data_IF_327208159857
#
_entry.id   IF_327208159857
#
_cell.length_a   1.000
_cell.length_b   1.000
_cell.length_c   1.000
_cell.angle_alpha   90.00
_cell.angle_beta   90.00
_cell.angle_gamma   90.00
#
_symmetry.space_group_name_H-M   'P 1'
#
loop_
_entity.id
_entity.type
_entity.pdbx_description
1 polymer ?
#
# COMPACT_ATOMS: atom_id res chain seq x y z
N UNK A 1 5.44 13.32 29.43
CA UNK A 1 5.55 11.92 29.00
C UNK A 1 4.35 11.55 29.41
N UNK A 2 3.77 10.42 28.12
CA UNK A 2 2.46 10.21 28.19
C UNK A 2 2.08 8.60 29.07
N UNK A 3 1.64 8.44 30.10
CA UNK A 3 1.72 7.34 31.05
C UNK A 3 0.76 6.51 30.72
N UNK A 4 0.05 5.75 31.40
CA UNK A 4 -0.74 4.68 31.66
C UNK A 4 -1.99 4.93 31.06
N UNK A 5 -2.64 5.98 31.63
CA UNK A 5 -4.10 6.55 32.03
C UNK A 5 -4.23 7.01 30.40
N UNK A 6 -3.31 7.26 29.39
CA UNK A 6 -3.35 8.02 28.34
C UNK A 6 -3.50 7.00 27.51
N UNK A 7 -2.64 6.29 27.82
CA UNK A 7 -2.37 4.81 26.33
C UNK A 7 -3.64 3.39 26.94
N UNK A 8 -4.50 3.84 27.65
CA UNK A 8 -5.76 2.87 28.27
C UNK A 8 -6.87 3.06 27.19
N UNK A 9 -7.55 1.84 27.20
CA UNK A 9 -9.15 2.00 26.38
C UNK A 9 -9.61 2.39 26.97
N UNK A 10 -10.75 3.75 26.58
CA UNK A 10 -11.52 4.53 27.58
C UNK A 10 -12.81 4.38 26.78
N UNK A 11 -14.41 3.82 27.54
CA UNK A 11 -15.21 3.36 27.03
C UNK A 11 -15.62 4.84 25.87
N UNK A 12 -15.53 5.69 26.11
CA UNK A 12 -16.30 6.54 24.58
C UNK A 12 -15.31 6.38 23.68
N UNK A 13 -14.07 5.68 23.50
CA UNK A 13 -13.59 5.17 22.26
C UNK A 13 -14.65 4.28 21.55
N UNK A 14 -15.45 3.71 21.72
CA UNK A 14 -16.48 3.06 21.02
C UNK A 14 -17.17 4.10 19.86
N UNK A 15 -17.18 2.86 18.79
CA UNK A 15 -17.61 3.93 17.61
C UNK A 15 -17.36 4.91 16.90
N UNK A 16 -15.79 5.40 17.77
CA UNK A 16 -15.15 6.46 17.57
C UNK A 16 -13.90 6.13 16.78
N UNK A 17 -12.79 5.33 18.06
CA UNK A 17 -11.78 4.84 17.85
C UNK A 17 -11.99 3.36 18.13
N UNK A 18 -10.61 2.91 17.16
CA UNK A 18 -10.81 1.39 17.50
C UNK A 18 -10.04 1.21 18.44
N UNK A 19 -10.21 0.03 19.31
CA UNK A 19 -9.55 -0.75 20.92
C UNK A 19 -8.68 -1.56 20.17
N UNK A 20 -8.88 -2.31 18.82
CA UNK A 20 -7.61 -3.30 18.50
C UNK A 20 -6.55 -2.77 17.85
N UNK A 21 -6.99 -1.92 17.10
CA UNK A 21 -5.85 -1.73 16.17
C UNK A 21 -4.85 -0.06 16.56
N UNK A 22 -4.11 -0.75 17.04
CA UNK A 22 -2.79 0.40 17.41
C UNK A 22 -1.28 -0.81 17.37
N UNK A 23 -0.19 0.27 16.96
CA UNK A 23 1.52 -0.68 16.57
C UNK A 23 1.97 -1.25 18.35
N UNK A 24 2.53 -2.05 18.15
CA UNK A 24 2.80 -2.95 19.32
C UNK A 24 3.93 -1.98 19.93
N UNK A 25 4.67 -2.55 21.09
CA UNK A 25 6.10 -1.85 21.98
C UNK A 25 5.80 -0.19 22.28
N UNK A 26 6.70 0.35 22.21
CA UNK A 26 6.70 1.49 23.46
C UNK A 26 5.50 3.20 22.81
N UNK A 27 4.24 2.75 21.33
CA UNK A 27 3.76 3.33 21.49
C UNK A 27 2.23 2.83 21.41
N UNK A 28 1.92 1.92 21.73
CA UNK A 28 0.64 1.28 22.20
C UNK A 28 0.07 2.20 22.79
N UNK A 29 -1.28 2.09 22.11
CA UNK A 29 -2.53 3.28 22.88
C UNK A 29 -2.21 4.59 22.66
N UNK A 30 -1.02 5.04 21.89
CA UNK A 30 -0.38 6.45 21.35
C UNK A 30 -1.33 6.56 20.45
N UNK A 31 -1.10 5.74 19.38
CA UNK A 31 -1.60 5.35 18.12
C UNK A 31 -2.52 4.80 17.89
N UNK A 32 -3.41 4.92 17.34
CA UNK A 32 -4.73 4.51 17.28
C UNK A 32 -5.69 4.95 15.63
N UNK A 33 -6.09 4.04 15.26
CA UNK A 33 -7.03 4.40 14.39
C UNK A 33 -8.24 4.71 14.32
N UNK A 34 -9.25 5.11 13.80
CA UNK A 34 -10.40 5.69 13.57
C UNK A 34 -11.41 4.62 12.81
N UNK A 35 -12.23 4.44 13.82
CA UNK A 35 -13.56 3.36 14.05
C UNK A 35 -14.36 3.79 12.07
N UNK A 36 -14.83 2.68 11.74
CA UNK A 36 -15.42 2.59 10.65
C UNK A 36 -16.56 3.46 9.95
N UNK A 37 -17.04 4.22 11.23
CA UNK A 37 -18.27 5.12 10.60
C UNK A 37 -17.90 6.43 11.28
N UNK A 38 -16.82 6.56 12.44
CA UNK A 38 -16.81 7.74 12.97
C UNK A 38 -16.76 9.23 12.13
N UNK A 39 -16.81 10.26 12.54
CA UNK A 39 -16.35 11.06 11.85
C UNK A 39 -15.86 12.80 12.82
N UNK A 40 -15.22 13.05 12.28
CA UNK A 40 -14.70 14.51 12.94
C UNK A 40 -15.44 16.00 12.58
N UNK A 41 -16.49 15.94 13.69
CA UNK A 41 -17.27 17.44 13.31
C UNK A 41 -16.55 18.73 13.76
N UNK A 42 -17.07 19.78 13.40
CA UNK A 42 -16.63 21.01 13.57
C UNK A 42 -15.92 21.98 14.20
N UNK A 43 -16.25 20.95 15.46
CA UNK A 43 -15.45 21.76 16.58
C UNK A 43 -14.07 20.51 16.65
N UNK A 44 -14.07 19.68 15.78
CA UNK A 44 -12.75 18.85 16.02
C UNK A 44 -12.75 17.22 17.02
N UNK A 45 -14.04 16.88 17.53
CA UNK A 45 -14.51 16.19 18.25
C UNK A 45 -15.27 15.05 17.25
N UNK A 46 -14.86 13.88 17.74
CA UNK A 46 -15.12 12.55 17.23
C UNK A 46 -16.55 12.32 17.41
N UNK A 47 -17.35 12.18 16.28
CA UNK A 47 -18.96 11.66 16.46
C UNK A 47 -19.02 9.91 15.89
N UNK A 48 -19.92 9.25 16.20
CA UNK A 48 -20.05 8.06 16.02
C UNK A 48 -21.46 7.68 15.68
N UNK A 49 -22.34 7.21 14.44
CA UNK A 49 -23.34 7.83 14.55
C UNK A 49 -24.59 6.15 14.65
N UNK A 50 -25.61 6.54 15.10
CA UNK A 50 -26.57 6.25 15.90
C UNK A 50 -28.11 6.18 15.29
N UNK A 51 -28.92 5.17 15.41
CA UNK A 51 -30.57 5.13 15.12
C UNK A 51 -31.09 5.48 16.16
N UNK A 52 -32.11 6.47 15.82
CA UNK A 52 -33.45 7.17 16.72
C UNK A 52 -33.97 5.64 16.78
N UNK A 53 -34.17 5.82 18.08
CA UNK A 53 -35.41 4.94 19.05
C UNK A 53 -36.64 6.19 19.18
N UNK A 54 -38.15 6.18 19.37
CA UNK A 54 -39.13 7.11 19.06
C UNK A 54 -40.26 6.17 19.17
N UNK A 55 -41.03 5.91 20.51
CA UNK A 55 -41.80 5.51 20.79
C UNK A 55 -41.43 3.69 20.63
N UNK A 56 -40.48 3.23 21.05
CA UNK A 56 -40.39 2.16 21.34
C UNK A 56 -39.50 1.48 19.78
N UNK A 57 -39.58 1.96 18.73
CA UNK A 57 -39.64 1.80 17.24
C UNK A 57 -38.51 2.26 16.92
N UNK A 58 -37.18 1.58 16.48
CA UNK A 58 -35.80 1.81 16.25
C UNK A 58 -36.23 2.00 14.26
N UNK A 59 -35.89 3.41 14.45
CA UNK A 59 -36.00 4.62 12.60
C UNK A 59 -34.94 4.07 12.48
N UNK A 60 -34.97 4.64 11.07
CA UNK A 60 -33.76 5.15 9.84
C UNK A 60 -33.12 5.85 9.85
N UNK A 61 -33.48 6.50 11.13
CA UNK A 61 -32.73 8.34 10.88
C UNK A 61 -31.71 8.33 11.95
N UNK A 62 -30.46 8.34 11.40
CA UNK A 62 -29.09 8.63 11.64
C UNK A 62 -28.61 9.67 12.29
N UNK A 63 -28.08 9.98 13.67
CA UNK A 63 -28.01 11.09 13.83
C UNK A 63 -26.42 10.59 14.52
N UNK A 64 -25.53 11.80 14.33
CA UNK A 64 -24.03 11.63 14.66
C UNK A 64 -24.11 12.58 16.02
N UNK A 65 -23.33 11.34 17.10
CA UNK A 65 -23.10 12.09 18.62
C UNK A 65 -22.12 12.08 18.89
N UNK A 66 -21.39 12.81 19.81
CA UNK A 66 -20.09 12.85 20.36
C UNK A 66 -20.44 12.33 21.91
N UNK A 67 -19.04 11.77 22.37
CA UNK A 67 -19.12 11.55 23.46
C UNK A 67 -19.68 12.11 24.70
N UNK A 68 -20.00 13.07 24.71
CA UNK A 68 -20.47 13.50 25.98
C UNK A 68 -21.88 13.51 25.42
N UNK A 69 -22.81 14.01 24.51
CA UNK A 69 -23.79 13.99 24.39
C UNK A 69 -24.49 12.32 23.77
N UNK A 70 -23.72 11.28 23.52
CA UNK A 70 -24.05 9.80 23.85
C UNK A 70 -24.62 9.87 25.68
N UNK A 71 -23.05 9.89 26.22
CA UNK A 71 -23.71 9.30 27.66
C UNK A 71 -24.74 9.87 28.38
N UNK A 72 -25.87 10.72 27.70
CA UNK A 72 -26.92 11.08 28.56
C UNK A 72 -28.10 10.13 27.83
N UNK A 73 -27.95 9.59 26.63
CA UNK A 73 -28.99 8.46 25.86
C UNK A 73 -28.51 7.05 26.64
N UNK A 74 -29.80 6.18 26.44
CA UNK A 74 -29.62 4.47 26.47
C UNK A 74 -29.02 4.19 25.34
N UNK A 75 -28.23 3.29 24.84
CA UNK A 75 -28.27 3.40 23.15
C UNK A 75 -28.09 1.67 23.32
N UNK A 76 -28.66 0.90 22.57
CA UNK A 76 -29.03 -0.44 22.53
C UNK A 76 -27.68 -1.09 21.68
N UNK A 77 -27.27 -1.92 22.10
CA UNK A 77 -26.41 -2.91 20.44
C UNK A 77 -26.82 -3.16 19.20
N UNK A 78 -26.02 -3.11 18.55
CA UNK A 78 -26.41 -3.53 16.73
C UNK A 78 -27.18 -4.93 16.87
N UNK A 79 -26.40 -5.55 17.77
CA UNK A 79 -27.33 -7.28 17.18
C UNK A 79 -28.76 -7.40 18.32
N UNK A 80 -29.36 -6.56 18.58
CA UNK A 80 -30.45 -6.72 19.51
C UNK A 80 -31.73 -7.28 18.68
N UNK A 81 -32.12 -8.19 19.44
CA UNK A 81 -33.04 -8.76 18.18
C UNK A 81 -34.34 -8.28 17.79
N UNK A 82 -34.74 -7.33 16.52
CA UNK A 82 -36.18 -6.92 16.26
C UNK A 82 -37.29 -7.23 15.33
N UNK A 83 -38.15 -7.28 15.82
CA UNK A 83 -39.52 -7.94 15.36
C UNK A 83 -39.49 -7.09 13.69
N UNK A 84 -40.04 -7.88 12.76
CA UNK A 84 -40.93 -6.98 11.63
C UNK A 84 -41.15 -5.62 11.60
N UNK A 85 -41.93 -5.18 12.98
CA UNK A 85 -42.42 -3.69 12.85
C UNK A 85 -41.21 -3.09 13.26
N UNK A 86 -39.83 -3.30 13.36
CA UNK A 86 -38.72 -2.81 14.03
C UNK A 86 -38.93 -2.25 15.62
N UNK A 87 -39.43 -3.01 16.26
CA UNK A 87 -39.49 -2.71 17.99
C UNK A 87 -38.79 -4.19 18.47
N UNK A 88 -38.20 -3.76 19.73
CA UNK A 88 -37.29 -4.61 19.91
C UNK A 88 -38.22 -5.63 20.71
N UNK A 89 -37.98 -7.07 20.39
CA UNK A 89 -38.50 -8.28 20.46
C UNK A 89 -38.39 -8.60 22.27
N UNK A 90 -37.22 -8.76 22.73
CA UNK A 90 -37.20 -8.90 24.62
C UNK A 90 -37.78 -7.46 24.67
N UNK A 91 -38.35 -7.80 26.53
CA UNK A 91 -38.88 -6.57 27.51
C UNK A 91 -37.46 -5.63 27.79
N UNK A 92 -36.37 -6.41 28.06
CA UNK A 92 -34.86 -5.96 28.45
C UNK A 92 -33.78 -6.51 27.40
N UNK A 93 -33.07 -4.79 27.39
CA UNK A 93 -32.26 -5.03 26.12
C UNK A 93 -31.52 -4.41 26.72
N UNK A 94 -29.83 -5.41 26.54
CA UNK A 94 -28.75 -4.47 26.55
C UNK A 94 -28.48 -3.47 26.13
N UNK A 95 -28.13 -2.37 27.09
CA UNK A 95 -27.95 -0.80 27.22
C UNK A 95 -26.64 -0.81 27.42
N UNK A 96 -26.03 0.29 27.09
CA UNK A 96 -24.76 1.18 27.13
C UNK A 96 -25.19 2.77 27.67
N UNK A 97 -25.13 3.54 29.11
CA UNK A 97 -25.34 4.46 29.44
C UNK A 97 -24.39 4.94 30.26
N UNK A 98 -23.79 6.18 30.19
CA UNK A 98 -23.21 7.09 30.38
C UNK A 98 -21.19 5.99 31.21
N UNK A 99 -21.30 4.67 30.18
CA UNK A 99 -20.02 3.95 30.32
C UNK A 99 -19.90 2.95 30.62
N UNK A 100 -21.33 2.93 31.50
CA UNK A 100 -21.81 1.15 32.39
C UNK A 100 -22.74 0.39 31.34
N UNK A 101 -22.69 -0.59 31.45
CA UNK A 101 -23.39 -1.70 30.61
C UNK A 101 -24.60 -2.11 31.05
N UNK A 102 -25.99 -2.09 30.84
CA UNK A 102 -27.02 -2.90 31.92
C UNK A 102 -28.07 -2.81 31.10
N UNK A 103 -28.93 -4.05 31.78
CA UNK A 103 -30.55 -4.53 31.07
C UNK A 103 -31.01 -2.97 31.34
N UNK A 104 -32.08 -2.54 30.19
CA UNK A 104 -32.84 -1.29 30.56
C UNK A 104 -34.08 -2.01 29.68
N UNK A 105 -35.70 -1.47 30.24
CA UNK A 105 -36.71 -1.59 29.76
C UNK A 105 -36.85 -0.86 28.09
N UNK A 106 -37.14 -1.90 27.38
CA UNK A 106 -37.49 -1.54 25.93
C UNK A 106 -37.76 0.02 25.89
N UNK A 107 -38.83 0.49 26.34
CA UNK A 107 -39.05 1.57 26.59
C UNK A 107 -38.15 3.09 26.64
N UNK A 108 -37.20 2.87 27.07
CA UNK A 108 -36.41 3.44 27.91
C UNK A 108 -35.20 3.86 26.80
N UNK A 109 -35.09 2.75 25.99
CA UNK A 109 -33.99 2.83 24.80
C UNK A 109 -33.89 4.14 24.18
N UNK A 110 -32.89 5.13 24.05
CA UNK A 110 -33.47 6.36 22.98
C UNK A 110 -32.41 5.94 21.71
N UNK A 111 -31.53 5.23 21.96
CA UNK A 111 -30.81 5.17 20.59
C UNK A 111 -30.27 3.62 20.18
N UNK A 112 -29.79 3.28 18.90
CA UNK A 112 -29.33 1.96 18.55
C UNK A 112 -28.07 1.92 17.80
N UNK A 113 -27.14 1.21 18.00
CA UNK A 113 -25.92 1.25 17.02
C UNK A 113 -26.01 0.84 16.26
N UNK A 114 -25.56 1.18 14.41
CA UNK A 114 -25.91 1.37 13.40
C UNK A 114 -25.45 0.11 12.57
N UNK A 115 -24.23 -0.17 12.97
CA UNK A 115 -23.83 -1.74 12.66
C UNK A 115 -22.44 -2.34 13.65
N UNK A 116 -22.47 -3.66 13.95
CA UNK A 116 -21.34 -4.51 14.20
C UNK A 116 -20.03 -3.59 14.28
N UNK A 117 -19.87 -3.24 12.67
CA UNK A 117 -18.94 -3.19 12.56
C UNK A 117 -18.47 -1.83 12.71
N UNK A 118 -19.26 -0.67 13.61
CA UNK A 118 -18.96 0.20 13.73
C UNK A 118 -17.96 1.04 14.76
N UNK A 119 -17.45 -0.19 15.98
CA UNK A 119 -16.36 -0.55 16.38
C UNK A 119 -15.47 -0.67 16.02
N UNK A 120 -15.00 -1.12 15.01
CA UNK A 120 -13.51 -1.49 14.67
C UNK A 120 -13.19 -0.72 13.55
N UNK A 121 -11.62 -0.59 13.26
CA UNK A 121 -11.18 0.34 12.26
C UNK A 121 -11.74 -0.38 11.08
N UNK A 122 -10.94 0.15 9.52
CA UNK A 122 -11.55 -0.62 8.76
C UNK A 122 -10.15 -2.10 8.52
N UNK A 123 -8.95 -1.54 8.82
CA UNK A 123 -8.17 -3.02 9.00
C UNK A 123 -8.46 -4.21 9.81
N UNK A 124 -9.12 -3.74 10.94
CA UNK A 124 -9.83 -4.67 11.98
C UNK A 124 -11.18 -5.55 11.27
N UNK A 125 -11.94 -4.70 10.62
CA UNK A 125 -13.08 -4.97 9.55
C UNK A 125 -13.09 -6.21 8.83
N UNK A 126 -11.70 -6.05 8.06
CA UNK A 126 -11.39 -7.12 7.28
C UNK A 126 -11.06 -8.67 7.62
N UNK A 127 -11.01 -8.66 8.67
CA UNK A 127 -10.77 -10.16 9.37
C UNK A 127 -11.94 -10.45 9.59
N UNK A 128 -12.57 -11.81 9.42
CA UNK A 128 -13.11 -12.69 9.35
C UNK A 128 -13.36 -13.60 10.71
N UNK A 129 -14.67 -13.61 10.99
CA UNK A 129 -14.42 -14.63 12.45
C UNK A 129 -14.24 -13.71 13.37
N UNK A 130 -13.76 -12.47 13.70
CA UNK A 130 -13.16 -11.88 14.60
C UNK A 130 -13.91 -12.48 15.83
N UNK A 131 -14.64 -12.47 15.83
CA UNK A 131 -15.67 -12.37 17.46
C UNK A 131 -15.02 -13.51 18.36
N UNK A 132 -14.40 -14.34 17.20
CA UNK A 132 -13.60 -15.91 17.75
C UNK A 132 -12.33 -15.77 18.14
N UNK A 133 -11.65 -14.31 17.85
CA UNK A 133 -9.92 -14.09 17.94
C UNK A 133 -9.41 -13.59 19.27
N UNK A 134 -8.83 -14.03 19.77
CA UNK A 134 -8.29 -13.07 21.25
C UNK A 134 -7.93 -11.45 20.91
N UNK A 135 -7.93 -10.33 21.62
CA UNK A 135 -7.77 -9.08 20.86
C UNK A 135 -6.53 -9.35 20.65
N UNK A 136 -5.47 -9.78 21.19
CA UNK A 136 -4.18 -9.48 21.57
C UNK A 136 -3.70 -9.92 19.67
N UNK A 137 -4.35 -10.90 18.78
CA UNK A 137 -3.84 -12.23 18.48
C UNK A 137 -4.87 -10.71 17.06
N UNK A 138 -6.02 -10.36 16.92
CA UNK A 138 -6.62 -9.71 16.50
C UNK A 138 -5.58 -7.93 15.60
N UNK A 139 -5.40 -8.00 17.02
CA UNK A 139 -4.42 -6.69 17.04
C UNK A 139 -2.84 -6.40 16.16
N UNK A 140 -2.34 -8.11 16.26
CA UNK A 140 -1.22 -8.11 15.11
C UNK A 140 -2.25 -8.77 13.69
N UNK A 141 -2.82 -9.64 13.36
CA UNK A 141 -3.41 -9.46 12.36
C UNK A 141 -3.71 -8.51 11.57
N UNK A 142 -4.21 -7.24 12.59
CA UNK A 142 -4.81 -5.91 11.60
C UNK A 142 -3.61 -5.27 11.40
N UNK A 143 -1.74 -5.69 11.85
CA UNK A 143 -0.97 -4.64 12.29
C UNK A 143 0.20 -5.45 10.85
N UNK A 144 -0.16 -6.65 10.68
CA UNK A 144 0.67 -7.70 10.08
C UNK A 144 -0.44 -7.60 8.46
N UNK A 145 -1.59 -7.10 8.41
CA UNK A 145 -2.15 -6.93 6.79
C UNK A 145 -1.61 -5.94 6.34
N UNK A 146 -1.71 -4.44 6.88
CA UNK A 146 -0.53 -3.56 6.22
C UNK A 146 0.62 -3.52 5.81
N UNK A 147 1.60 -4.41 6.78
CA UNK A 147 2.65 -4.64 5.63
C UNK A 147 2.70 -6.17 4.22
N UNK A 148 1.58 -6.98 4.05
CA UNK A 148 1.40 -7.47 3.06
C UNK A 148 2.24 -6.88 1.82
N UNK A 149 2.88 -7.48 0.99
CA UNK A 149 3.52 -6.52 -0.13
C UNK A 149 2.62 -7.21 -1.59
N UNK A 150 2.54 -6.48 -2.48
CA UNK A 150 1.60 -6.35 -3.58
C UNK A 150 2.46 -7.71 -4.35
N UNK A 151 1.78 -8.74 -4.70
CA UNK A 151 2.24 -10.17 -5.41
C UNK A 151 1.67 -10.04 -6.74
N UNK A 152 2.64 -10.33 -7.62
CA UNK A 152 2.57 -10.29 -8.98
C UNK A 152 0.82 -10.93 -9.80
N UNK A 153 0.35 -11.97 -9.19
CA UNK A 153 -1.09 -12.38 -9.29
C UNK A 153 -1.95 -12.50 -8.15
N UNK A 154 -2.21 -11.50 -7.62
CA UNK A 154 -3.30 -11.19 -5.94
C UNK A 154 -4.66 -11.98 -6.30
N UNK A 155 -5.23 -12.76 -5.75
CA UNK A 155 -6.30 -13.03 -5.46
C UNK A 155 -7.07 -12.56 -4.34
N UNK A 156 -8.78 -12.24 -5.06
CA UNK A 156 -9.61 -12.21 -3.68
C UNK A 156 -9.65 -13.29 -3.03
N UNK A 157 -9.93 -12.86 -1.63
CA UNK A 157 -9.62 -14.12 -0.60
C UNK A 157 -11.34 -14.42 -0.84
N UNK A 158 -10.91 -16.17 -0.66
CA UNK A 158 -12.39 -16.76 -0.56
C UNK A 158 -13.64 -16.61 0.58
N UNK A 159 -12.79 -16.21 1.53
CA UNK A 159 -13.68 -15.79 2.99
C UNK A 159 -13.16 -14.38 3.32
N UNK A 160 -14.20 -13.89 3.03
CA UNK A 160 -14.14 -12.30 3.40
C UNK A 160 -15.17 -11.68 4.34
N UNK A 161 -15.03 -10.07 4.30
CA UNK A 161 -16.13 -9.79 4.84
C UNK A 161 -16.84 -8.80 4.29
N UNK A 162 -16.64 -8.11 3.07
CA UNK A 162 -17.61 -7.50 2.25
C UNK A 162 -17.17 -6.05 2.27
N UNK A 163 -15.85 -5.85 3.34
CA UNK A 163 -15.01 -5.01 3.35
C UNK A 163 -13.96 -4.38 1.95
N UNK A 164 -13.82 -5.51 1.64
CA UNK A 164 -12.67 -5.43 0.44
C UNK A 164 -13.28 -4.72 -0.51
N UNK A 165 -14.47 -4.82 -1.10
CA UNK A 165 -14.59 -4.05 -2.26
C UNK A 165 -14.69 -2.80 -2.00
N UNK A 166 -14.70 -2.28 -0.71
CA UNK A 166 -14.91 -0.65 -0.23
C UNK A 166 -13.38 -0.44 0.08
N UNK A 167 -12.32 -0.90 0.38
CA UNK A 167 -11.63 -0.35 0.27
C UNK A 167 -10.86 -0.23 -0.56
N UNK A 168 -10.80 -1.29 -1.84
CA UNK A 168 -10.54 -1.12 -2.77
C UNK A 168 -10.82 -0.35 -3.84
N UNK A 169 -12.17 0.28 -3.79
CA UNK A 169 -12.67 1.35 -4.19
C UNK A 169 -12.18 2.98 -3.75
N UNK A 170 -12.20 2.55 -2.35
CA UNK A 170 -11.91 4.21 -1.67
C UNK A 170 -10.59 4.67 -1.85
N UNK A 171 -9.92 3.42 -1.55
CA UNK A 171 -8.27 3.35 -1.57
C UNK A 171 -7.30 4.31 -2.72
N UNK A 172 -8.26 4.27 -3.74
CA UNK A 172 -7.91 4.88 -5.29
C UNK A 172 -6.95 4.29 -5.72
N UNK A 173 -6.45 2.88 -5.50
CA UNK A 173 -5.32 1.69 -6.14
C UNK A 173 -6.19 1.28 -7.17
N UNK A 174 -7.89 0.96 -7.26
CA UNK A 174 -8.90 0.91 -8.10
C UNK A 174 -9.11 1.67 -8.60
N UNK A 175 -9.55 1.79 -10.31
CA UNK A 175 -9.92 3.37 -10.53
C UNK A 175 -11.45 2.53 -10.69
N UNK A 176 -12.60 3.48 -10.15
CA UNK A 176 -13.82 3.34 -10.68
C UNK A 176 -14.31 4.69 -11.87
N UNK A 177 -15.27 3.86 -12.61
CA UNK A 177 -15.96 4.70 -13.46
C UNK A 177 -16.67 6.27 -13.08
N UNK A 178 -15.97 7.24 -13.77
CA UNK A 178 -16.76 8.79 -13.33
C UNK A 178 -18.33 8.61 -13.96
N UNK A 179 -18.28 8.33 -14.85
CA UNK A 179 -19.59 8.41 -15.73
C UNK A 179 -20.52 7.04 -16.34
N UNK A 180 -21.46 6.85 -16.22
CA UNK A 180 -22.16 5.68 -17.26
C UNK A 180 -21.82 5.95 -18.48
N UNK A 181 -21.26 4.67 -19.16
CA UNK A 181 -21.55 4.69 -20.25
C UNK A 181 -20.70 3.33 -21.12
N UNK A 182 -20.47 3.17 -22.27
CA UNK A 182 -19.86 2.22 -23.15
C UNK A 182 -18.72 2.56 -23.41
N UNK A 183 -18.08 1.22 -22.77
CA UNK A 183 -16.08 1.27 -23.31
C UNK A 183 -15.86 1.34 -24.75
N UNK A 184 -15.14 2.52 -25.14
CA UNK A 184 -14.80 2.32 -26.41
C UNK A 184 -13.26 1.90 -27.21
N UNK A 185 -11.97 1.91 -26.14
CA UNK A 185 -11.04 1.54 -26.50
C UNK A 185 -10.49 1.13 -25.00
N UNK A 186 -9.95 0.06 -24.86
CA UNK A 186 -9.12 -0.34 -23.83
C UNK A 186 -7.75 -1.08 -24.11
N UNK A 187 -6.68 -0.16 -23.54
CA UNK A 187 -5.30 -0.31 -23.50
C UNK A 187 -4.57 -0.99 -22.95
N UNK A 188 -3.31 -1.36 -22.58
CA UNK A 188 -2.93 -1.43 -20.96
C UNK A 188 -2.32 -0.38 -20.12
N UNK A 189 -2.39 0.79 -21.08
CA UNK A 189 -1.95 1.79 -20.69
C UNK A 189 -3.21 2.39 -20.78
N UNK A 190 -4.42 2.84 -21.40
CA UNK A 190 -5.47 3.29 -21.31
C UNK A 190 -6.82 3.00 -21.04
N UNK A 191 -7.94 3.49 -20.47
CA UNK A 191 -9.60 3.30 -21.05
C UNK A 191 -10.07 4.63 -21.37
N UNK A 192 -11.11 4.08 -22.38
CA UNK A 192 -11.79 5.04 -23.00
C UNK A 192 -12.88 4.95 -22.82
N UNK A 193 -13.76 5.79 -22.27
CA UNK A 193 -15.29 5.58 -21.77
C UNK A 193 -16.07 6.67 -22.58
N UNK A 194 -17.17 6.16 -23.49
CA UNK A 194 -17.90 7.05 -24.27
C UNK A 194 -18.90 7.41 -23.52
N UNK A 195 -19.57 8.61 -22.57
CA UNK A 195 -20.46 8.96 -21.54
C UNK A 195 -21.59 8.90 -22.37
N UNK A 196 -22.66 8.10 -21.62
CA UNK A 196 -24.23 7.87 -22.44
C UNK A 196 -25.03 8.98 -21.77
N UNK A 197 -24.60 9.48 -20.51
CA UNK A 197 -25.08 10.85 -19.27
C UNK A 197 -24.37 11.64 -18.90
N UNK A 198 -24.68 12.40 -18.52
CA UNK A 198 -24.17 14.04 -17.94
C UNK A 198 -23.05 14.33 -19.44
N UNK A 199 -24.20 14.65 -20.41
CA UNK A 199 -24.00 15.39 -21.52
C UNK A 199 -23.81 16.90 -21.89
N UNK A 200 -23.08 17.51 -20.87
CA UNK A 200 -23.20 19.06 -20.58
C UNK A 200 -22.91 19.67 -21.72
N UNK A 201 -23.29 20.84 -22.60
CA UNK A 201 -22.97 21.29 -23.56
C UNK A 201 -21.53 21.73 -22.95
N UNK A 202 -20.59 21.74 -23.71
CA UNK A 202 -19.25 21.64 -23.28
C UNK A 202 -18.29 20.90 -22.86
N UNK A 203 -18.63 19.91 -22.61
CA UNK A 203 -17.37 18.74 -22.09
C UNK A 203 -17.71 17.74 -22.84
N UNK A 204 -16.27 17.30 -23.18
CA UNK A 204 -16.35 16.05 -23.72
C UNK A 204 -16.95 15.02 -23.02
N UNK A 205 -18.05 14.33 -24.36
CA UNK A 205 -18.37 13.17 -24.15
C UNK A 205 -17.78 11.83 -23.99
N UNK A 206 -16.34 11.54 -23.70
CA UNK A 206 -15.54 10.76 -23.86
C UNK A 206 -14.63 11.24 -22.48
N UNK A 207 -14.56 9.92 -21.75
CA UNK A 207 -13.79 10.04 -20.54
C UNK A 207 -12.28 9.09 -20.90
N UNK A 208 -11.09 9.42 -20.54
CA UNK A 208 -10.25 8.75 -20.57
C UNK A 208 -9.18 8.69 -19.61
N UNK A 209 -8.98 7.35 -18.90
CA UNK A 209 -8.63 6.84 -17.87
C UNK A 209 -7.06 6.28 -17.75
N UNK A 210 -6.31 7.28 -17.75
CA UNK A 210 -4.76 6.76 -17.92
C UNK A 210 -4.32 5.89 -16.84
N UNK A 211 -3.48 4.67 -17.04
CA UNK A 211 -3.55 3.47 -16.28
C UNK A 211 -2.09 3.80 -15.45
N UNK A 212 -1.53 3.51 -14.04
CA UNK A 212 -0.29 3.80 -13.61
C UNK A 212 0.20 2.31 -14.36
N UNK A 213 1.32 2.15 -14.81
CA UNK A 213 2.37 0.97 -15.19
C UNK A 213 3.62 0.78 -14.07
N UNK A 214 3.93 -0.18 -13.75
CA UNK A 214 5.68 -0.26 -13.13
C UNK A 214 6.01 0.82 -12.59
N UNK A 215 5.25 1.58 -11.44
CA UNK A 215 5.52 2.44 -10.68
C UNK A 215 6.46 2.92 -9.60
N UNK A 216 7.45 2.47 -8.80
CA UNK A 216 8.26 2.62 -7.64
C UNK A 216 7.40 3.01 -6.65
N UNK A 217 6.71 2.41 -5.59
CA UNK A 217 6.39 3.26 -4.42
C UNK A 217 7.22 3.39 -3.51
N UNK A 218 6.67 3.89 -2.07
CA UNK A 218 7.70 4.59 -1.11
C UNK A 218 7.96 3.40 -0.67
N UNK A 219 8.09 1.82 -0.66
CA UNK A 219 8.74 0.81 0.10
C UNK A 219 9.01 0.07 -1.11
N UNK A 220 9.63 0.33 -2.35
CA UNK A 220 10.49 0.07 -3.48
C UNK A 220 9.50 -0.83 -3.80
N UNK A 221 8.33 -1.45 -3.26
CA UNK A 221 7.21 -2.11 -4.40
C UNK A 221 6.62 -2.13 -5.81
N UNK A 222 5.81 -2.08 -6.65
CA UNK A 222 5.56 -2.11 -7.95
C UNK A 222 3.98 -1.69 -8.13
N UNK A 223 3.59 -0.02 -8.44
CA UNK A 223 2.27 0.12 -8.77
C UNK A 223 1.93 -0.29 -9.87
N UNK A 224 1.04 -1.02 -10.11
CA UNK A 224 0.52 -1.60 -11.68
C UNK A 224 -0.85 -1.89 -11.63
N UNK A 225 -1.60 -0.80 -13.06
CA UNK A 225 -2.61 -1.25 -12.94
C UNK A 225 -3.00 -2.04 -14.29
N UNK A 226 -4.15 -2.74 -13.71
CA UNK A 226 -4.77 -3.71 -15.14
C UNK A 226 -6.02 -3.27 -15.48
N UNK A 227 -6.39 -3.18 -16.86
CA UNK A 227 -7.78 -2.84 -17.15
C UNK A 227 -8.39 -4.17 -16.87
N UNK A 228 -9.36 -4.14 -16.30
CA UNK A 228 -10.38 -5.44 -16.29
C UNK A 228 -11.54 -5.25 -17.44
N UNK A 229 -12.17 -4.13 -17.88
CA UNK A 229 -13.56 -4.05 -18.89
C UNK A 229 -12.80 -4.45 -20.02
N UNK A 230 -13.44 -5.08 -21.10
CA UNK A 230 -13.16 -5.63 -22.60
C UNK A 230 -14.36 -3.91 -23.41
N UNK A 231 -13.82 -4.16 -24.78
CA UNK A 231 -14.60 -2.80 -25.71
C UNK A 231 -16.07 -3.48 -25.80
N UNK A 232 -16.59 -2.48 -25.58
CA UNK A 232 -18.14 -2.63 -25.88
C UNK A 232 -18.84 -2.87 -24.42
N UNK A 233 -18.08 -2.89 -23.33
CA UNK A 233 -18.97 -3.18 -22.07
C UNK A 233 -19.54 -1.85 -21.71
N UNK A 234 -21.02 -2.45 -21.07
CA UNK A 234 -21.36 -1.16 -20.28
C UNK A 234 -21.34 -1.10 -18.96
N UNK A 235 -20.71 0.01 -18.71
CA UNK A 235 -20.22 0.71 -17.42
C UNK A 235 -21.15 1.35 -16.75
N UNK A 236 -21.56 1.95 -14.71
CA UNK A 236 -22.11 2.46 -14.25
C UNK A 236 -21.35 3.01 -13.51
N UNK A 237 -21.73 4.66 -13.12
CA UNK A 237 -20.67 5.19 -12.46
C UNK A 237 -20.33 4.33 -10.73
N UNK A 238 -19.20 4.72 -10.69
CA UNK A 238 -18.78 3.58 -9.88
C UNK A 238 -17.87 2.56 -9.74
N UNK A 239 -18.78 1.59 -10.94
CA UNK A 239 -17.71 0.56 -11.65
C UNK A 239 -16.82 0.62 -11.93
N UNK A 240 -15.86 -0.87 -11.16
CA UNK A 240 -14.27 -1.11 -11.08
C UNK A 240 -13.96 -1.08 -12.70
N UNK A 241 -13.30 -0.23 -13.32
CA UNK A 241 -12.81 -0.39 -14.56
C UNK A 241 -11.02 -1.39 -15.18
N UNK A 242 -10.63 -1.15 -13.77
CA UNK A 242 -9.31 -1.18 -13.55
C UNK A 242 -8.93 -1.63 -12.54
N UNK A 243 -8.03 -2.75 -11.99
CA UNK A 243 -7.17 -3.21 -10.73
C UNK A 243 -6.12 -2.68 -10.61
N UNK A 244 -5.94 -2.24 -9.47
CA UNK A 244 -4.63 -1.92 -9.01
C UNK A 244 -3.60 -2.75 -7.81
N UNK A 245 -2.81 -2.41 -7.39
CA UNK A 245 -2.01 -3.38 -6.93
C UNK A 245 -2.77 -4.03 -5.62
N UNK A 246 -2.64 -5.22 -5.30
CA UNK A 246 -3.29 -6.14 -4.45
C UNK A 246 -4.67 -5.55 -4.41
N UNK A 247 -5.37 -5.80 -5.97
CA UNK A 247 -6.71 -5.81 -6.12
C UNK A 247 -6.79 -6.79 -6.61
N UNK A 248 -8.15 -7.71 -6.97
CA UNK A 248 -9.02 -8.99 -7.46
C UNK A 248 -10.02 -8.97 -7.74
N UNK A 249 -10.66 -8.06 -9.25
CA UNK A 249 -12.32 -7.54 -9.95
C UNK A 249 -12.73 -6.64 -8.55
N UNK A 250 -12.01 -6.04 -8.55
CA UNK A 250 -12.60 -4.90 -7.33
C UNK A 250 -12.18 -4.58 -6.13
N UNK A 251 -12.19 -6.30 -5.58
CA UNK A 251 -11.93 -6.60 -4.18
C UNK A 251 -10.79 -6.34 -3.98
N UNK A 252 -10.13 -5.88 -2.71
CA UNK A 252 -9.13 -5.88 -1.88
C UNK A 252 -8.42 -7.90 -1.76
N UNK A 253 -7.40 -7.63 -2.16
CA UNK A 253 -6.36 -9.24 -2.48
C UNK A 253 -4.99 -8.85 -1.99
N UNK A 254 -4.49 -9.06 -0.79
CA UNK A 254 -3.56 -8.70 -0.21
C UNK A 254 -2.44 -9.83 -0.45
N UNK A 255 -3.34 -10.92 -0.95
CA UNK A 255 -2.42 -12.17 -0.70
C UNK A 255 -2.82 -13.29 -1.79
N UNK A 256 -2.93 -14.99 -1.55
CA UNK A 256 -3.22 -15.41 -1.96
C UNK A 256 -4.09 -16.53 -1.10
N UNK A 257 -4.97 -17.54 -1.80
CA UNK A 257 -5.68 -18.66 -1.07
C UNK A 257 -5.02 -20.03 -1.10
N UNK A 258 -4.51 -20.47 -0.19
CA UNK A 258 -3.55 -22.05 -0.31
C UNK A 258 -3.93 -22.73 0.68
N UNK A 259 -4.37 -24.01 0.16
CA UNK A 259 -4.86 -25.53 0.66
C UNK A 259 -3.53 -25.62 1.88
N UNK A 260 -4.42 -25.55 2.99
CA UNK A 260 -3.17 -25.89 4.14
C UNK A 260 -3.88 -27.12 5.23
N UNK A 261 -2.71 -27.88 5.62
CA UNK A 261 -3.12 -28.78 6.27
C UNK A 261 -2.63 -28.35 8.23
N UNK A 262 -3.71 -28.94 9.11
CA UNK A 262 -2.86 -28.50 10.61
C UNK A 262 -2.45 -29.98 10.94
N UNK A 263 -1.23 -30.25 11.08
CA UNK A 263 -0.32 -31.60 11.34
C UNK A 263 0.88 -31.26 11.79
N UNK A 264 1.26 -31.99 13.21
CA UNK A 264 2.89 -31.95 12.85
C UNK A 264 3.66 -32.85 11.93
N UNK A 265 4.55 -32.31 11.04
CA UNK A 265 5.64 -33.24 10.10
C UNK A 265 6.58 -32.58 10.45
N UNK A 266 7.04 -33.92 10.89
CA UNK A 266 8.57 -33.90 11.08
C UNK A 266 9.65 -32.72 11.98
N UNK A 267 8.72 -32.10 12.92
CA UNK A 267 9.32 -31.08 13.38
C UNK A 267 9.42 -29.27 12.38
N UNK A 268 9.40 -29.72 10.95
CA UNK A 268 9.50 -28.35 10.59
C UNK A 268 8.74 -27.35 10.39
N UNK A 269 7.40 -28.13 11.38
CA UNK A 269 6.81 -26.93 11.80
C UNK A 269 6.59 -26.70 13.38
N UNK A 270 7.57 -26.61 13.80
CA UNK A 270 7.74 -26.37 15.07
C UNK A 270 8.15 -25.20 15.69
N UNK A 271 7.14 -24.65 16.46
CA UNK A 271 6.66 -22.95 17.22
C UNK A 271 5.66 -22.17 15.87
N UNK A 272 6.18 -21.18 15.44
CA UNK A 272 5.35 -20.93 14.32
C UNK A 272 6.17 -21.04 12.89
N UNK A 273 7.21 -21.92 12.51
CA UNK A 273 7.88 -22.44 11.05
C UNK A 273 6.54 -22.82 10.37
N UNK A 274 6.58 -22.55 9.27
CA UNK A 274 5.70 -22.06 7.95
C UNK A 274 6.55 -23.45 7.19
N UNK A 275 6.31 -24.93 6.56
CA UNK A 275 6.54 -25.93 5.87
C UNK A 275 5.57 -25.95 4.48
N UNK A 276 5.96 -25.23 3.56
CA UNK A 276 6.07 -24.69 2.19
C UNK A 276 5.95 -25.88 0.92
N UNK A 277 5.19 -25.91 0.15
CA UNK A 277 5.39 -27.02 -0.98
C UNK A 277 6.42 -26.02 -1.81
N UNK A 278 6.90 -26.66 -2.49
CA UNK A 278 7.96 -26.66 -4.11
C UNK A 278 6.99 -26.10 -4.73
N UNK A 279 5.68 -26.60 -5.17
CA UNK A 279 4.92 -26.32 -5.93
C UNK A 279 4.14 -24.86 -5.85
N UNK A 280 4.17 -24.28 -4.69
CA UNK A 280 4.09 -22.48 -4.49
C UNK A 280 4.97 -21.58 -4.82
N UNK A 281 6.32 -22.39 -4.59
CA UNK A 281 7.62 -21.26 -5.64
C UNK A 281 7.48 -21.72 -7.10
N UNK A 282 7.13 -23.07 -7.67
CA UNK A 282 6.76 -23.45 -9.09
C UNK A 282 5.97 -22.95 -9.86
N UNK A 283 4.70 -22.43 -9.51
CA UNK A 283 3.32 -21.54 -9.39
C UNK A 283 3.62 -20.53 -9.33
N UNK A 284 4.73 -19.11 -9.00
CA UNK A 284 5.02 -18.22 -8.77
C UNK A 284 3.60 -17.53 -7.47
N UNK A 285 3.49 -18.31 -6.62
CA UNK A 285 1.99 -18.13 -5.61
C UNK A 285 2.30 -16.81 -5.31
N UNK A 286 3.70 -16.27 -4.63
CA UNK A 286 4.47 -15.62 -3.43
C UNK A 286 5.24 -14.32 -4.50
N UNK A 287 5.19 -14.45 -5.42
CA UNK A 287 6.34 -13.33 -6.18
C UNK A 287 6.03 -12.49 -6.44
N UNK A 288 6.61 -11.41 -6.21
CA UNK A 288 6.67 -9.76 -5.94
C UNK A 288 7.45 -9.31 -6.66
N UNK A 289 6.84 -7.94 -7.50
CA UNK A 289 7.84 -6.89 -7.76
C UNK A 289 8.56 -5.96 -6.89
N UNK A 290 9.36 -5.67 -7.01
CA UNK A 290 10.45 -5.02 -6.44
C UNK A 290 11.07 -3.86 -7.38
N UNK A 291 10.92 -2.72 -6.82
CA UNK A 291 11.80 -1.68 -8.14
C UNK A 291 12.66 -0.63 -7.08
N UNK A 292 13.67 -0.55 -7.24
CA UNK A 292 15.28 0.12 -6.66
C UNK A 292 15.29 1.73 -7.46
N UNK A 293 15.79 2.21 -7.04
CA UNK A 293 16.53 3.77 -8.00
C UNK A 293 17.58 3.50 -7.08
N UNK A 294 18.36 3.88 -8.14
CA UNK A 294 19.90 4.13 -8.08
C UNK A 294 20.30 5.43 -8.25
N UNK A 295 20.72 6.60 -7.40
CA UNK A 295 20.87 7.56 -8.10
C UNK A 295 22.64 7.80 -8.37
N UNK A 296 23.20 8.37 -9.02
CA UNK A 296 24.53 8.96 -9.33
C UNK A 296 24.61 10.34 -9.56
N UNK A 297 25.46 11.42 -9.24
CA UNK A 297 25.55 12.94 -9.29
C UNK A 297 27.13 12.73 -9.08
N UNK A 298 27.39 13.43 -10.71
CA UNK A 298 28.47 14.29 -10.80
C UNK A 298 28.49 15.63 -10.46
N UNK A 299 29.58 15.49 -9.43
CA UNK A 299 29.88 16.96 -8.76
C UNK A 299 31.41 17.65 -9.35
N UNK A 300 31.23 19.11 -9.71
CA UNK A 300 32.53 19.79 -10.03
C UNK A 300 33.33 19.89 -8.06
N UNK A 301 34.21 19.46 -8.72
CA UNK A 301 35.68 18.80 -7.25
C UNK A 301 36.63 20.29 -7.65
N UNK A 302 37.45 20.23 -6.45
CA UNK A 302 38.41 21.48 -6.87
C UNK A 302 39.52 20.96 -7.69
N UNK A 303 39.60 19.54 -7.92
CA UNK A 303 40.51 19.08 -9.06
C UNK A 303 40.47 18.77 -10.15
N UNK A 304 39.03 19.21 -10.31
CA UNK A 304 38.13 19.09 -11.79
C UNK A 304 36.47 18.49 -11.43
N UNK A 305 36.31 18.71 -12.78
CA UNK A 305 34.97 17.95 -12.68
C UNK A 305 34.66 16.70 -12.77
N UNK A 306 33.92 15.83 -11.93
CA UNK A 306 33.60 14.38 -12.40
C UNK A 306 32.75 14.29 -13.95
N UNK A 307 33.01 13.03 -13.81
CA UNK A 307 32.68 13.02 -15.64
C UNK A 307 32.25 11.56 -15.50
N UNK A 308 30.74 11.61 -16.08
CA UNK A 308 29.82 10.06 -16.71
C UNK A 308 30.51 9.57 -18.03
N UNK A 309 31.23 8.60 -18.00
CA UNK A 309 31.87 8.17 -19.82
C UNK A 309 31.74 6.49 -19.28
N UNK A 310 31.96 6.05 -20.76
CA UNK A 310 32.75 4.46 -20.85
C UNK A 310 33.90 4.70 -20.36
N UNK A 311 34.59 5.67 -20.36
CA UNK A 311 36.17 5.25 -20.74
C UNK A 311 36.84 4.89 -19.04
N UNK A 312 36.35 3.83 -18.35
CA UNK A 312 36.87 3.96 -16.69
C UNK A 312 37.88 2.94 -16.82
N UNK A 313 38.60 3.81 -16.12
CA UNK A 313 39.97 2.94 -15.99
C UNK A 313 40.48 1.42 -15.30
N UNK A 314 40.96 1.10 -15.61
CA UNK A 314 41.37 -0.59 -14.97
C UNK A 314 40.02 -1.96 -15.17
N UNK A 315 38.36 -1.76 -15.93
CA UNK A 315 37.88 -2.43 -15.83
C UNK A 315 37.75 -3.13 -17.66
N UNK A 316 37.50 -4.37 -17.43
CA UNK A 316 37.68 -4.92 -18.53
C UNK A 316 36.50 -4.50 -19.56
N UNK A 317 36.39 -5.01 -20.99
CA UNK A 317 35.65 -4.83 -21.61
C UNK A 317 33.86 -5.54 -21.07
N UNK A 318 34.15 -6.74 -20.79
CA UNK A 318 33.04 -8.00 -20.70
C UNK A 318 32.10 -6.86 -19.55
N UNK A 319 32.93 -5.85 -19.19
CA UNK A 319 31.66 -4.87 -17.72
C UNK A 319 31.49 -3.98 -18.15
N UNK A 320 31.96 -3.53 -19.38
CA UNK A 320 31.43 -2.60 -20.39
C UNK A 320 30.04 -2.63 -20.86
N UNK A 321 30.04 -3.92 -21.27
CA UNK A 321 29.24 -4.72 -22.33
C UNK A 321 27.46 -3.80 -22.01
N UNK A 322 27.29 -3.81 -21.39
CA UNK A 322 25.97 -3.06 -20.84
C UNK A 322 25.84 -1.49 -20.87
N UNK A 323 26.84 -1.24 -20.89
CA UNK A 323 27.15 0.49 -20.96
C UNK A 323 26.94 0.85 -22.94
N UNK A 324 26.12 1.95 -22.53
CA UNK A 324 26.19 2.84 -23.88
C UNK A 324 27.21 3.73 -24.08
N UNK A 325 27.84 3.97 -25.21
CA UNK A 325 28.52 5.68 -25.48
C UNK A 325 28.66 6.54 -23.95
N UNK A 326 27.63 6.66 -23.69
CA UNK A 326 28.03 8.02 -22.63
C UNK A 326 28.33 7.36 -21.39
N UNK A 327 28.25 5.74 -21.21
CA UNK A 327 28.64 5.23 -19.99
C UNK A 327 27.33 5.32 -19.10
N UNK A 328 25.94 4.73 -19.61
CA UNK A 328 24.66 4.47 -18.80
C UNK A 328 24.45 2.87 -19.28
N UNK A 329 24.12 2.25 -18.48
CA UNK A 329 23.17 1.17 -18.82
C UNK A 329 22.40 1.28 -19.32
N UNK A 330 21.96 0.36 -20.46
CA UNK A 330 20.82 0.07 -21.44
C UNK A 330 19.44 -0.37 -21.01
N UNK A 331 18.52 0.37 -21.24
CA UNK A 331 16.95 -0.54 -20.45
C UNK A 331 16.55 -1.41 -21.04
N UNK A 332 16.27 -2.74 -20.39
CA UNK A 332 15.85 -3.76 -20.24
C UNK A 332 17.22 -4.69 -20.36
N UNK A 333 18.69 -4.33 -20.11
CA UNK A 333 19.73 -4.86 -19.14
C UNK A 333 19.63 -5.41 -18.33
N UNK A 334 19.77 -7.00 -17.99
CA UNK A 334 19.95 -7.93 -17.23
C UNK A 334 21.35 -7.70 -16.20
N UNK A 335 21.07 -6.77 -14.89
CA UNK A 335 22.42 -7.05 -14.03
C UNK A 335 22.74 -7.79 -13.30
N UNK A 336 23.88 -8.28 -12.75
CA UNK A 336 24.24 -8.76 -11.42
C UNK A 336 25.02 -7.86 -10.91
N UNK A 337 25.25 -8.32 -9.55
CA UNK A 337 26.00 -7.88 -7.96
C UNK A 337 27.15 -7.33 -8.52
N UNK A 338 27.77 -6.30 -9.02
CA UNK A 338 28.99 -5.71 -9.23
C UNK A 338 29.31 -5.03 -10.96
N UNK A 339 27.69 -5.21 -11.20
CA UNK A 339 28.20 -4.72 -13.07
C UNK A 339 28.05 -2.97 -12.41
N UNK A 340 28.35 -2.47 -13.20
CA UNK A 340 28.07 -0.90 -13.78
C UNK A 340 26.75 -0.53 -14.05
N UNK A 341 26.26 -0.14 -13.71
CA UNK A 341 24.89 0.57 -14.19
C UNK A 341 25.25 2.44 -14.58
N UNK A 342 26.04 2.94 -14.14
CA UNK A 342 26.38 4.08 -14.49
C UNK A 342 27.93 4.59 -14.12
N UNK A 343 28.77 4.33 -15.33
CA UNK A 343 30.63 4.84 -15.15
C UNK A 343 30.80 6.31 -15.09
N UNK A 344 31.34 6.87 -14.05
CA UNK A 344 31.56 7.48 -13.62
C UNK A 344 33.37 7.49 -12.87
N UNK A 345 33.93 8.80 -13.33
CA UNK A 345 35.37 9.05 -13.00
C UNK A 345 35.46 10.32 -12.37
N UNK A 346 36.69 10.60 -11.15
CA UNK A 346 36.98 11.68 -10.63
C UNK A 346 38.57 11.74 -10.76
N UNK A 347 38.50 13.01 -11.09
CA UNK A 347 39.60 13.56 -11.29
C UNK A 347 41.00 13.14 -9.96
N UNK A 348 41.88 12.67 -10.45
CA UNK A 348 42.93 12.17 -8.40
C UNK A 348 43.86 13.15 -9.08
N UNK A 349 44.12 14.29 -7.85
CA UNK A 349 45.92 14.56 -7.71
C UNK A 349 46.91 13.28 -7.66
N UNK A 350 48.01 13.74 -8.11
CA UNK A 350 49.04 12.90 -8.33
C UNK A 350 49.55 12.62 -6.41
N UNK A 351 49.76 11.45 -6.54
CA UNK A 351 49.74 11.09 -5.33
C UNK A 351 51.65 10.54 -5.36
N UNK A 352 51.98 10.51 -4.40
CA UNK A 352 53.67 10.14 -4.29
C UNK A 352 53.77 8.77 -4.44
N UNK A 353 54.53 7.96 -5.57
CA UNK A 353 54.05 7.03 -5.97
C UNK A 353 55.62 6.32 -5.13
N UNK A 354 55.56 4.81 -4.35
CA UNK A 354 56.42 4.52 -3.80
C UNK A 354 57.84 4.24 -4.78
N UNK A 355 58.83 3.52 -4.53
CA UNK A 355 60.05 3.30 -5.27
C UNK A 355 59.55 1.76 -6.40
N UNK A 356 58.56 0.88 -5.28
CA UNK A 356 58.21 -0.33 -5.99
C UNK A 356 57.17 -0.06 -6.75
N UNK A 357 56.19 0.72 -6.71
CA UNK A 357 54.97 1.55 -7.95
C UNK A 357 56.16 1.83 -9.15
N UNK A 358 56.57 2.42 -8.77
CA UNK A 358 57.82 3.26 -10.33
C UNK A 358 58.33 2.03 -10.75
N UNK A 359 59.24 1.21 -10.05
CA UNK A 359 59.65 0.31 -11.21
C UNK A 359 58.62 -0.76 -11.34
N UNK A 360 57.54 -0.99 -10.99
CA UNK A 360 56.44 -1.53 -11.46
C UNK A 360 55.84 -1.17 -12.83
N UNK A 361 55.72 0.35 -12.62
CA UNK A 361 55.43 1.21 -13.84
C UNK A 361 56.30 1.10 -15.27
N UNK A 362 57.55 1.54 -14.83
CA UNK A 362 58.42 1.62 -16.00
C UNK A 362 58.94 0.31 -16.40
N UNK A 363 58.63 -0.80 -16.02
CA UNK A 363 58.59 -2.69 -16.55
C UNK A 363 57.22 -2.64 -17.57
N UNK A 364 56.03 -2.09 -17.16
CA UNK A 364 55.06 -2.21 -17.94
C UNK A 364 54.42 -1.46 -18.71
N UNK A 365 55.02 -0.02 -18.93
CA UNK A 365 54.81 0.70 -19.50
C UNK A 365 53.46 1.40 -19.08
N UNK A 366 52.75 1.06 -18.07
CA UNK A 366 51.58 1.73 -17.79
C UNK A 366 51.66 3.25 -17.61
N UNK A 367 50.70 4.00 -18.06
CA UNK A 367 50.20 5.06 -17.43
C UNK A 367 49.23 5.17 -16.56
N UNK A 368 50.41 6.43 -15.20
CA UNK A 368 48.74 6.16 -14.49
C UNK A 368 47.70 7.23 -14.74
N UNK A 369 46.97 6.56 -14.72
CA UNK A 369 45.18 7.18 -14.86
C UNK A 369 45.13 8.12 -14.21
N UNK A 370 45.75 9.43 -14.22
CA UNK A 370 44.72 10.98 -13.07
C UNK A 370 43.60 11.05 -13.20
N UNK A 371 42.37 9.84 -13.28
CA UNK A 371 40.93 9.45 -12.66
C UNK A 371 41.07 8.46 -11.78
N UNK A 372 40.22 8.44 -11.20
CA UNK A 372 39.77 6.94 -10.04
C UNK A 372 38.12 6.96 -10.50
N UNK A 373 37.91 5.51 -10.88
CA UNK A 373 36.93 4.79 -10.67
C UNK A 373 35.93 5.63 -9.70
N UNK A 374 34.52 6.12 -9.73
CA UNK A 374 33.84 6.06 -8.76
C UNK A 374 32.63 6.10 -9.13
N UNK A 375 32.24 5.11 -10.38
CA UNK A 375 30.97 4.51 -11.10
C UNK A 375 30.02 3.86 -9.60
N UNK A 376 29.01 4.38 -10.24
CA UNK A 376 27.29 3.58 -9.66
C UNK A 376 27.76 1.87 -10.12
N UNK A 377 27.62 1.14 -9.08
CA UNK A 377 27.69 -0.38 -9.06
C UNK A 377 26.55 -0.99 -8.71
N UNK A 378 25.78 -1.97 -9.28
CA UNK A 378 24.94 -3.45 -8.16
C UNK A 378 25.40 -3.47 -6.73
N UNK A 379 24.51 -3.00 -6.09
CA UNK A 379 24.90 -3.44 -4.57
C UNK A 379 25.20 -5.25 -4.65
N UNK A 380 25.84 -5.78 -3.84
CA UNK A 380 26.02 -7.27 -3.75
C UNK A 380 24.45 -7.38 -2.97
N UNK A 381 24.48 -8.75 -3.54
CA UNK A 381 23.18 -9.67 -3.45
C UNK A 381 21.37 -9.53 -4.22
N UNK A 382 22.09 -8.37 -4.96
CA UNK A 382 21.12 -7.84 -5.66
C UNK A 382 20.98 -7.75 -7.47
N UNK A 383 20.18 -8.19 -7.61
CA UNK A 383 19.80 -8.63 -9.15
C UNK A 383 18.87 -8.29 -10.03
N UNK A 384 18.70 -7.99 -11.56
CA UNK A 384 17.30 -7.57 -11.97
C UNK A 384 17.57 -6.96 -13.29
N UNK A 385 16.56 -6.28 -13.54
CA UNK A 385 16.33 -5.63 -15.03
C UNK A 385 16.28 -4.31 -14.74
N UNK A 386 17.41 -3.66 -15.75
CA UNK A 386 16.67 -1.95 -15.93
C UNK A 386 15.78 -1.93 -16.57
N UNK A 387 14.48 -1.34 -15.71
CA UNK A 387 13.50 -0.56 -16.59
C UNK A 387 13.27 0.65 -17.35
N UNK A 388 13.78 1.45 -16.43
CA UNK A 388 13.88 3.06 -16.72
C UNK A 388 15.41 3.71 -16.19
N UNK A 389 15.64 4.82 -17.06
CA UNK A 389 16.98 5.30 -16.57
C UNK A 389 16.44 7.35 -16.96
N UNK A 390 16.86 8.11 -15.75
CA UNK A 390 16.60 9.61 -15.85
C UNK A 390 17.46 10.55 -16.06
N UNK A 391 18.31 10.82 -16.46
CA UNK A 391 18.90 11.88 -16.97
C UNK A 391 18.96 13.14 -16.41
N UNK A 392 18.97 14.33 -15.40
CA UNK A 392 18.98 15.32 -15.22
C UNK A 392 20.81 15.93 -15.19
N UNK A 393 20.49 16.92 -16.47
CA UNK A 393 21.53 18.40 -16.66
C UNK A 393 21.29 19.20 -16.30
N UNK A 394 21.86 19.73 -15.46
CA UNK A 394 22.35 21.35 -15.07
C UNK A 394 21.98 21.99 -16.40
N UNK A 395 21.29 23.13 -16.08
CA UNK A 395 20.99 24.29 -17.20
C UNK A 395 22.44 24.99 -17.39
N UNK A 396 22.67 24.90 -18.96
CA UNK A 396 24.04 25.17 -19.50
C UNK A 396 25.19 23.95 -19.56
N UNK A 397 25.09 23.28 -19.18
CA UNK A 397 25.71 21.97 -19.77
C UNK A 397 25.58 21.45 -21.13
N UNK A 398 26.82 20.80 -21.87
CA UNK A 398 26.15 20.63 -22.96
C UNK A 398 25.63 19.15 -23.35
N UNK A 399 24.41 19.05 -23.57
CA UNK A 399 23.43 17.85 -23.48
C UNK A 399 24.00 16.80 -24.59
N UNK A 400 24.51 15.48 -23.55
CA UNK A 400 24.82 14.27 -23.97
C UNK A 400 23.54 13.66 -25.25
N UNK A 401 23.96 13.06 -25.78
CA UNK A 401 23.56 12.30 -27.23
C UNK A 401 21.50 11.80 -26.51
N UNK A 402 21.83 11.55 -25.31
CA UNK A 402 20.45 11.07 -24.43
C UNK A 402 19.49 11.84 -24.11
N UNK A 403 20.32 13.19 -24.26
CA UNK A 403 19.31 14.69 -23.18
C UNK A 403 18.92 15.30 -24.93
N UNK A 404 19.32 15.14 -25.75
CA UNK A 404 18.35 15.66 -27.43
C UNK A 404 17.77 15.00 -27.24
#
# INVERSE_FOLDING_TARGET
RAGFEVRDVHPTHYGRICPIETPEGPNIGLINSLATFARVNKYGFIESPYRKVVDGKVTMDVVYLSAMEEAKHHVAQANAVLTSEMTFEDDLVICRHSGDVFMTPRENVDLMDVSPKQLVSVAAALIPFLENDDANRALMGSNMQRQAVPLVRAEAPFVGTGMEPIVARDSGAAIGARRTGIVDQVDATRVVIRATEDLELGKTGVDIYRLMKFQRSNQNTCINQRPLVSVGDRVQKGDIIADGPSTDLGDLALGRNVLVAFMPWNGYNYEDSILLSERIVADDVFTSIHIEEFEVMARDTKLGPEEITRDIPNVSEEALKNLDEAGIVYIGAEVAPGDILVGKITPKGESPMTPEEKLLRAIFGEKASDVRDTSNRMPPGTYGTVVEVRVFNRHGVEKDERAM
#
